data_IF_765543580927
#
_entry.id   IF_765543580927
#
_cell.length_a   1.000
_cell.length_b   1.000
_cell.length_c   1.000
_cell.angle_alpha   90.00
_cell.angle_beta   90.00
_cell.angle_gamma   90.00
#
_symmetry.space_group_name_H-M   'P 1'
#
loop_
_entity.id
_entity.type
_entity.pdbx_description
1 polymer ?
#
# COMPACT_ATOMS: atom_id res chain seq x y z
N UNK A 1 -11.68 -11.28 1.92
CA UNK A 1 -10.61 -10.65 2.78
C UNK A 1 -9.71 -10.50 2.67
N UNK A 2 -8.80 -12.00 2.78
CA UNK A 2 -7.44 -12.60 2.98
C UNK A 2 -6.84 -12.27 1.88
N UNK A 3 -7.12 -12.60 0.65
CA UNK A 3 -7.42 -11.72 -0.93
C UNK A 3 -6.50 -10.23 -0.90
N UNK A 4 -7.60 -9.36 -0.19
CA UNK A 4 -6.87 -8.04 -0.15
C UNK A 4 -5.83 -7.82 1.16
N UNK A 5 -5.95 -8.77 2.06
CA UNK A 5 -4.75 -8.75 2.90
C UNK A 5 -3.40 -8.70 2.34
N UNK A 6 -3.49 -10.27 1.58
CA UNK A 6 -2.38 -10.31 0.90
C UNK A 6 -1.81 -9.13 -0.27
N UNK A 7 -2.75 -8.17 -0.88
CA UNK A 7 -2.48 -7.54 -1.76
C UNK A 7 -2.02 -6.49 -1.40
N UNK A 8 -2.35 -5.71 -0.51
CA UNK A 8 -1.70 -4.95 0.36
C UNK A 8 -0.33 -5.10 1.42
N UNK A 9 -0.08 -5.91 2.09
CA UNK A 9 1.02 -6.66 2.26
C UNK A 9 1.93 -6.83 0.96
N UNK A 10 2.11 -6.97 0.11
CA UNK A 10 2.87 -7.23 -1.48
C UNK A 10 3.06 -5.84 -1.51
N UNK A 11 1.56 -4.56 -1.12
CA UNK A 11 2.49 -3.43 -1.81
C UNK A 11 3.56 -2.60 -0.89
N UNK A 12 3.00 -3.12 0.67
CA UNK A 12 3.96 -2.62 1.71
C UNK A 12 5.14 -3.30 1.41
N UNK A 13 5.79 -4.19 1.37
CA UNK A 13 6.97 -4.92 0.72
C UNK A 13 7.52 -4.08 -0.23
N UNK A 14 6.82 -3.62 -1.30
CA UNK A 14 7.90 -3.25 -2.81
C UNK A 14 7.93 -1.82 -2.21
N UNK A 15 7.13 -1.63 -1.80
CA UNK A 15 7.43 0.13 -1.03
C UNK A 15 9.01 0.23 -0.33
N UNK A 16 8.77 -0.91 0.40
CA UNK A 16 10.01 -0.92 1.58
C UNK A 16 11.53 -1.36 0.86
N UNK A 17 11.19 -2.38 -0.12
CA UNK A 17 12.20 -2.69 -0.77
C UNK A 17 13.13 -1.83 -1.84
N UNK A 18 12.28 -0.69 -2.27
CA UNK A 18 12.41 0.38 -3.23
C UNK A 18 13.02 0.90 -2.49
N UNK A 19 12.67 1.96 -1.16
CA UNK A 19 13.26 2.68 -0.64
C UNK A 19 14.69 1.83 0.53
N UNK A 20 14.34 0.53 0.48
CA UNK A 20 16.49 -0.03 0.78
C UNK A 20 17.08 -0.06 -0.52
N UNK A 21 16.39 0.04 -1.30
CA UNK A 21 17.47 -0.10 -2.70
C UNK A 21 18.04 1.52 -3.07
N UNK A 22 17.14 2.54 -2.66
CA UNK A 22 17.47 3.75 -2.67
C UNK A 22 16.45 4.55 -3.98
N UNK A 23 15.60 3.86 -4.09
CA UNK A 23 14.67 4.77 -5.10
C UNK A 23 13.92 5.92 -4.78
N UNK A 24 13.98 7.41 -5.51
CA UNK A 24 13.34 8.16 -5.11
C UNK A 24 12.15 8.25 -5.82
N UNK A 25 11.31 7.70 -6.88
CA UNK A 25 10.28 7.41 -7.15
C UNK A 25 10.11 6.08 -7.34
N UNK A 26 8.82 5.69 -7.26
CA UNK A 26 8.15 4.63 -7.87
C UNK A 26 7.02 4.17 -8.14
N UNK A 27 6.83 3.19 -8.93
CA UNK A 27 5.14 2.77 -9.10
C UNK A 27 5.00 1.67 -9.24
N UNK A 28 3.91 1.53 -8.47
CA UNK A 28 3.41 0.04 -7.62
C UNK A 28 2.14 -0.03 -8.73
N UNK A 29 2.58 -1.25 -9.48
CA UNK A 29 1.20 -1.61 -10.24
C UNK A 29 0.52 -3.39 -9.18
N UNK A 30 -0.79 -3.09 -9.75
CA UNK A 30 -1.28 -4.54 -9.47
C UNK A 30 -2.78 -4.30 -9.96
N UNK A 31 -2.96 -5.34 -9.71
CA UNK A 31 -4.67 -6.22 -10.16
C UNK A 31 -5.93 -5.59 -9.15
N UNK A 32 -5.48 -5.46 -8.13
CA UNK A 32 -6.28 -5.44 -7.04
C UNK A 32 -7.26 -3.96 -7.29
N UNK A 33 -7.87 -3.45 -7.92
CA UNK A 33 -8.90 -1.98 -7.62
C UNK A 33 -9.13 -1.90 -6.21
N UNK A 34 -9.32 -2.92 -5.51
CA UNK A 34 -10.09 -1.86 -4.04
C UNK A 34 -8.85 -1.33 -3.37
N UNK A 35 -7.72 -2.42 -3.37
CA UNK A 35 -6.26 -2.04 -2.76
C UNK A 35 -5.76 -0.45 -3.01
N UNK A 36 -5.80 -0.27 -4.54
CA UNK A 36 -5.52 0.65 -5.21
C UNK A 36 -6.17 1.52 -4.59
N UNK A 37 -7.90 1.46 -4.98
CA UNK A 37 -8.59 2.61 -4.27
C UNK A 37 -8.52 3.23 -3.00
N UNK A 38 -8.23 2.33 -2.06
CA UNK A 38 -8.38 2.43 -0.53
C UNK A 38 -6.79 3.32 -0.42
N UNK A 39 -5.75 2.82 -0.73
CA UNK A 39 -4.55 3.51 -0.67
C UNK A 39 -4.41 5.27 -1.21
N UNK A 40 -5.11 4.76 -2.67
CA UNK A 40 -4.83 6.29 -2.78
C UNK A 40 -6.51 7.60 -2.20
N UNK A 41 -7.44 6.82 -1.88
CA UNK A 41 -8.46 7.96 -1.35
C UNK A 41 -8.17 7.80 0.13
N UNK A 42 -8.33 9.20 0.93
CA UNK A 42 -8.04 9.48 2.28
C UNK A 42 -9.43 9.52 3.13
N UNK A 43 -10.76 8.40 2.57
CA UNK A 43 -11.77 7.99 3.29
C UNK A 43 -11.46 7.32 4.34
N UNK A 44 -11.71 7.22 5.61
CA UNK A 44 -11.49 6.47 7.00
C UNK A 44 -12.33 5.73 6.85
N UNK A 45 -12.37 3.92 6.49
CA UNK A 45 -13.25 3.38 7.39
C UNK A 45 -12.81 2.24 7.74
N UNK A 46 -13.54 1.29 9.06
CA UNK A 46 -13.12 0.47 9.86
C UNK A 46 -13.35 -0.77 9.66
N UNK A 47 -12.64 -1.21 8.28
CA UNK A 47 -12.18 -2.45 7.82
C UNK A 47 -10.60 -2.82 8.48
N UNK A 48 -10.91 -4.22 8.46
CA UNK A 48 -9.61 -5.15 8.84
C UNK A 48 -8.14 -4.86 7.96
N UNK A 49 -8.15 -4.08 6.90
CA UNK A 49 -7.48 -4.13 6.18
C UNK A 49 -6.81 -2.79 6.49
N UNK A 50 -7.64 -1.74 6.47
CA UNK A 50 -7.27 -0.16 6.80
C UNK A 50 -6.13 0.19 7.76
N UNK A 51 -5.92 -0.66 8.30
CA UNK A 51 -3.78 -0.48 8.95
C UNK A 51 -2.93 -0.98 8.18
N UNK A 52 -3.39 -2.06 7.30
CA UNK A 52 -2.22 -2.34 6.55
C UNK A 52 -2.32 -1.19 5.25
N UNK A 53 -3.36 -0.98 4.92
CA UNK A 53 -3.35 0.56 4.15
C UNK A 53 -2.86 1.92 4.47
N UNK A 54 -2.85 1.92 5.75
CA UNK A 54 -2.61 2.85 6.23
C UNK A 54 -0.93 3.53 6.77
N UNK A 55 -0.35 1.89 6.75
CA UNK A 55 0.60 1.90 6.79
C UNK A 55 1.53 2.13 5.50
N UNK A 56 0.96 1.60 4.16
CA UNK A 56 1.45 1.62 2.84
C UNK A 56 1.30 3.32 2.82
N UNK A 57 0.75 3.90 3.13
CA UNK A 57 0.66 5.49 3.26
C UNK A 57 1.43 6.28 4.04
N UNK A 58 1.95 5.89 4.79
CA UNK A 58 2.97 6.53 5.74
C UNK A 58 4.38 6.02 5.00
N UNK A 59 4.44 5.01 4.28
CA UNK A 59 5.47 4.58 3.50
C UNK A 59 5.41 5.51 2.40
N UNK A 60 4.48 5.73 2.00
CA UNK A 60 4.78 6.83 0.66
C UNK A 60 5.09 8.23 0.89
N UNK A 61 4.91 8.37 2.37
CA UNK A 61 5.23 10.11 2.07
C UNK A 61 6.54 10.31 2.06
N UNK A 62 7.47 9.16 2.18
CA UNK A 62 8.53 8.80 2.35
C UNK A 62 9.83 9.36 0.83
N UNK A 63 8.67 8.91 -0.06
CA UNK A 63 9.38 9.25 -1.25
C UNK A 63 8.67 10.58 -2.16
#
# INVERSE_FOLDING_TARGET
>A
LLVFVAEAVAVIHELRFAKELGFLSIIVEGDSRFVIRKINNHEQDFLDISALTWSAKEIVKEF
#
